data_IF_454713062427
#
_entry.id   IF_454713062427
#
_cell.length_a   1.000
_cell.length_b   1.000
_cell.length_c   1.000
_cell.angle_alpha   90.00
_cell.angle_beta   90.00
_cell.angle_gamma   90.00
#
_symmetry.space_group_name_H-M   'P 1'
#
loop_
_entity.id
_entity.type
_entity.pdbx_description
1 polymer ?
#
# COMPACT_ATOMS: atom_id res chain seq x y z
N UNK A 1 -4.63 3.54 17.81
CA UNK A 1 -4.51 4.34 16.61
C UNK A 1 -5.53 4.08 16.03
N UNK A 2 -5.39 5.05 14.89
CA UNK A 2 -6.98 5.46 14.46
C UNK A 2 -6.80 4.21 13.00
N UNK A 3 -7.93 3.76 12.41
CA UNK A 3 -8.48 3.20 11.52
C UNK A 3 -9.11 3.69 10.28
N UNK A 4 -8.56 4.01 9.29
CA UNK A 4 -8.81 4.52 8.12
C UNK A 4 -10.14 3.46 7.06
N UNK A 5 -11.35 3.62 7.29
CA UNK A 5 -12.30 3.02 6.03
C UNK A 5 -11.98 3.47 4.93
N UNK A 6 -11.87 2.49 4.24
CA UNK A 6 -11.15 2.34 2.35
C UNK A 6 -12.84 2.07 1.66
N UNK A 7 -12.72 2.57 0.88
CA UNK A 7 -13.94 2.73 -0.08
C UNK A 7 -13.85 1.35 -0.98
N UNK A 8 -12.43 1.41 -1.81
CA UNK A 8 -11.94 0.04 -1.91
C UNK A 8 -12.37 -1.25 -1.65
N UNK A 9 -12.29 -1.99 -2.92
CA UNK A 9 -12.63 -3.79 -2.55
C UNK A 9 -11.26 -4.38 -2.78
N UNK A 10 -11.16 -5.23 -2.32
CA UNK A 10 -9.96 -6.18 -1.87
C UNK A 10 -9.81 -6.59 -3.45
N UNK A 11 -8.79 -6.91 -4.07
CA UNK A 11 -8.94 -7.42 -5.09
C UNK A 11 -8.95 -9.05 -5.20
N UNK A 12 -10.37 -9.70 -5.74
CA UNK A 12 -10.16 -11.01 -5.99
C UNK A 12 -9.67 -11.97 -6.92
N UNK A 13 -9.39 -12.95 -6.38
CA UNK A 13 -8.53 -13.97 -6.90
C UNK A 13 -8.07 -15.14 -5.81
N UNK A 14 -7.56 -16.61 -6.55
CA UNK A 14 -7.45 -17.28 -6.03
C UNK A 14 -5.49 -17.52 -6.27
N UNK A 15 -5.31 -17.09 -7.58
CA UNK A 15 -3.53 -17.19 -7.97
C UNK A 15 -3.13 -16.04 -8.41
N UNK A 16 -1.51 -16.23 -8.08
CA UNK A 16 -0.61 -14.93 -7.96
C UNK A 16 -0.95 -14.09 -9.17
N UNK A 17 -0.82 -15.04 -10.21
CA UNK A 17 -0.81 -14.29 -11.56
C UNK A 17 -2.14 -13.58 -11.65
N UNK A 18 -3.06 -13.87 -11.39
CA UNK A 18 -4.15 -13.46 -11.51
C UNK A 18 -4.48 -11.83 -10.63
N UNK A 19 -3.77 -11.91 -9.77
CA UNK A 19 -4.04 -10.92 -8.47
C UNK A 19 -2.81 -10.06 -9.11
N UNK A 20 -1.93 -10.78 -8.95
CA UNK A 20 -0.84 -9.83 -10.17
C UNK A 20 -1.21 -8.90 -11.10
N UNK A 21 -1.78 -9.44 -11.97
CA UNK A 21 -2.53 -8.44 -12.74
C UNK A 21 -3.34 -7.86 -12.75
N UNK A 22 -4.24 -7.86 -11.71
CA UNK A 22 -5.32 -7.13 -11.22
C UNK A 22 -4.46 -5.60 -10.62
N UNK A 23 -3.65 -6.02 -10.09
CA UNK A 23 -2.90 -5.05 -9.03
C UNK A 23 -2.09 -3.87 -9.81
N UNK A 24 -1.52 -4.82 -11.20
CA UNK A 24 -0.68 -4.19 -11.86
C UNK A 24 -1.66 -2.75 -12.91
N UNK A 25 -2.47 -3.24 -13.27
CA UNK A 25 -3.21 -2.40 -13.70
C UNK A 25 -3.71 -1.07 -13.39
N UNK A 26 -3.72 -1.50 -11.75
CA UNK A 26 -3.63 0.04 -10.80
C UNK A 26 -2.55 0.27 -10.87
N UNK A 27 -1.49 0.21 -10.98
CA UNK A 27 -0.35 0.71 -10.95
C UNK A 27 0.18 0.99 -12.41
N UNK A 28 -0.43 0.79 -13.13
CA UNK A 28 0.28 1.21 -14.49
C UNK A 28 -0.82 2.27 -14.88
N UNK A 29 -1.93 2.41 -14.28
CA UNK A 29 -2.78 3.78 -14.46
C UNK A 29 -2.23 5.13 -13.30
N UNK A 30 -1.30 4.65 -12.40
CA UNK A 30 -0.60 5.18 -11.54
C UNK A 30 0.93 6.05 -12.50
N UNK A 31 1.56 4.62 -12.98
CA UNK A 31 2.83 5.16 -13.74
C UNK A 31 2.20 6.01 -14.72
N UNK A 32 0.89 5.85 -15.87
CA UNK A 32 1.09 7.01 -16.88
C UNK A 32 0.89 8.19 -16.41
N UNK A 33 0.81 8.46 -15.17
CA UNK A 33 0.15 9.77 -15.04
C UNK A 33 1.03 10.58 -14.41
N UNK A 34 2.24 9.58 -14.12
CA UNK A 34 3.86 10.48 -13.63
C UNK A 34 4.72 9.97 -14.36
N UNK A 35 5.45 10.79 -14.71
CA UNK A 35 6.41 11.12 -15.53
C UNK A 35 7.94 10.21 -15.11
N UNK A 36 8.00 9.99 -14.38
CA UNK A 36 9.66 9.24 -13.82
C UNK A 36 9.21 7.84 -12.88
N UNK A 37 9.51 8.31 -11.52
CA UNK A 37 9.36 7.18 -10.63
C UNK A 37 7.39 7.38 -10.51
N UNK A 38 6.63 6.27 -10.32
CA UNK A 38 5.42 5.73 -9.57
C UNK A 38 5.00 6.10 -8.38
N UNK A 39 4.39 7.59 -8.06
CA UNK A 39 4.16 7.59 -6.67
C UNK A 39 2.53 8.35 -6.36
N UNK A 40 2.38 8.52 -5.45
CA UNK A 40 1.08 8.63 -4.63
C UNK A 40 1.35 10.17 -3.66
N UNK A 41 0.58 10.70 -4.12
CA UNK A 41 1.00 11.89 -2.87
C UNK A 41 0.00 11.38 -1.33
N UNK A 42 0.46 11.84 -0.28
CA UNK A 42 -0.32 10.85 0.72
C UNK A 42 -1.03 12.17 1.57
N UNK A 43 -2.16 12.40 1.75
CA UNK A 43 -3.07 12.85 2.70
C UNK A 43 -2.41 13.01 4.20
N UNK A 44 -1.87 12.28 4.93
CA UNK A 44 -0.83 12.65 6.11
C UNK A 44 0.54 13.62 6.01
N UNK A 45 0.91 13.49 5.22
CA UNK A 45 2.71 13.79 4.76
C UNK A 45 2.45 14.94 3.85
N UNK A 46 1.18 16.09 4.15
CA UNK A 46 1.65 17.35 3.12
C UNK A 46 1.48 17.17 2.21
N UNK A 47 1.11 15.94 1.27
CA UNK A 47 0.96 15.75 -0.43
C UNK A 47 1.86 15.48 -0.58
N UNK A 48 3.32 14.82 -0.03
CA UNK A 48 4.50 14.48 -0.14
C UNK A 48 4.50 13.27 -0.97
N UNK A 49 5.17 12.97 -2.02
CA UNK A 49 5.69 11.28 -2.64
C UNK A 49 5.75 10.96 -1.96
N UNK A 50 5.03 9.65 -2.11
CA UNK A 50 5.18 8.28 -1.69
C UNK A 50 5.36 7.35 -2.82
N UNK A 51 6.61 6.31 -2.89
CA UNK A 51 7.22 6.30 -3.80
C UNK A 51 6.88 4.69 -4.18
N UNK A 52 5.65 4.01 -4.94
CA UNK A 52 5.32 2.67 -5.39
C UNK A 52 6.33 1.49 -5.65
N UNK A 53 7.36 1.91 -6.12
CA UNK A 53 8.36 0.91 -6.76
C UNK A 53 9.45 0.60 -5.66
N UNK A 54 9.58 0.83 -4.65
CA UNK A 54 10.29 -0.29 -3.47
C UNK A 54 8.86 -1.18 -3.09
N UNK A 55 7.48 -1.20 -3.34
CA UNK A 55 6.74 -1.86 -2.98
C UNK A 55 6.93 -3.09 -3.95
N UNK A 56 7.24 -3.07 -4.60
CA UNK A 56 7.23 -4.21 -5.78
C UNK A 56 8.34 -5.04 -5.76
N UNK A 57 9.82 -4.36 -5.58
CA UNK A 57 11.51 -4.87 -5.03
C UNK A 57 11.04 -5.81 -3.20
N UNK A 58 10.33 -5.15 -2.33
CA UNK A 58 10.01 -5.77 -1.36
C UNK A 58 8.70 -6.86 -1.37
N UNK A 59 7.58 -6.91 -2.20
CA UNK A 59 7.06 -8.44 -2.29
C UNK A 59 8.22 -9.42 -2.81
N UNK A 60 8.85 -9.21 -3.72
CA UNK A 60 9.59 -11.02 -4.29
C UNK A 60 10.29 -10.77 -3.55
N UNK A 61 10.64 -10.43 -2.64
CA UNK A 61 11.07 -11.04 -1.60
C UNK A 61 10.70 -11.55 -0.24
N UNK A 62 9.29 -11.64 -0.48
CA UNK A 62 8.04 -12.55 0.55
C UNK A 62 7.29 -13.85 0.34
N UNK A 63 7.16 -14.98 1.42
CA UNK A 63 6.97 -15.83 0.32
C UNK A 63 5.34 -15.84 -0.41
N UNK A 64 4.96 -16.90 -0.79
CA UNK A 64 3.96 -16.72 -1.80
C UNK A 64 2.60 -16.58 -1.23
N UNK A 65 2.17 -16.53 -0.10
CA UNK A 65 1.47 -16.60 0.78
C UNK A 65 1.14 -14.98 0.53
N UNK A 66 2.09 -14.30 1.81
CA UNK A 66 2.55 -12.86 1.83
C UNK A 66 2.63 -12.22 0.44
N UNK A 67 2.94 -12.67 -0.28
CA UNK A 67 3.14 -11.52 -2.12
C UNK A 67 1.14 -11.75 -1.98
N UNK A 68 0.66 -12.85 -2.08
CA UNK A 68 -0.53 -12.48 -2.69
C UNK A 68 -1.91 -12.13 -1.59
N UNK A 69 -1.49 -12.31 -0.13
CA UNK A 69 -2.17 -11.43 0.67
C UNK A 69 -1.90 -9.70 0.44
N UNK A 70 -0.74 -9.00 0.58
CA UNK A 70 -0.43 -7.67 0.06
C UNK A 70 -1.07 -7.24 -0.80
N UNK A 71 -0.59 -8.04 -2.36
CA UNK A 71 -1.12 -7.64 -3.25
C UNK A 71 -2.76 -7.53 -3.97
N UNK A 72 -3.42 -8.47 -2.85
CA UNK A 72 -5.04 -8.31 -3.14
C UNK A 72 -5.17 -6.88 -2.15
N UNK A 73 -4.16 -6.53 -0.77
CA UNK A 73 -4.79 -5.21 -0.90
C UNK A 73 -4.42 -4.22 -1.32
N UNK A 74 -3.74 -4.18 -2.48
CA UNK A 74 -2.81 -3.18 -3.43
C UNK A 74 -3.72 -2.00 -3.42
N UNK A 75 -5.05 -2.26 -3.71
CA UNK A 75 -5.86 -1.08 -3.86
C UNK A 75 -6.42 -0.20 -2.66
N UNK A 76 -6.52 -0.88 -1.52
CA UNK A 76 -6.88 -0.50 -0.58
C UNK A 76 -5.92 0.38 0.31
N UNK A 77 -4.61 -0.92 -0.17
CA UNK A 77 -3.58 0.52 0.29
C UNK A 77 -2.99 1.98 -0.17
N UNK A 78 -3.06 1.66 -1.85
CA UNK A 78 -2.91 3.11 -2.41
C UNK A 78 -3.75 4.05 -1.61
N UNK A 79 -5.72 3.86 -2.01
CA UNK A 79 -6.62 4.80 -1.07
C UNK A 79 -6.03 5.21 0.47
N UNK A 80 -5.66 4.20 1.40
CA UNK A 80 -5.68 4.90 2.58
C UNK A 80 -4.05 5.67 2.21
N UNK A 81 -3.15 5.38 2.07
CA UNK A 81 -2.21 6.48 2.05
C UNK A 81 -2.31 7.88 1.57
N UNK A 82 -3.57 7.67 0.19
CA UNK A 82 -3.71 8.86 -0.31
C UNK A 82 -4.47 10.04 0.55
N UNK A 83 -5.88 9.22 1.04
CA UNK A 83 -6.78 10.04 1.34
C UNK A 83 -6.69 9.77 3.23
N UNK A 84 -6.01 9.05 3.68
CA UNK A 84 -5.95 9.36 5.33
C UNK A 84 -4.62 10.37 5.70
N UNK A 85 -5.53 11.15 6.85
CA UNK A 85 -4.39 11.91 7.82
C UNK A 85 -4.12 11.79 8.87
N UNK A 86 -4.97 10.03 9.42
CA UNK A 86 -4.65 9.66 10.83
C UNK A 86 -3.11 9.68 10.89
N UNK A 87 -2.83 9.56 12.40
CA UNK A 87 -1.57 9.29 12.34
C UNK A 87 -1.26 7.74 12.62
N UNK A 88 0.09 7.34 11.84
CA UNK A 88 0.54 6.11 11.88
C UNK A 88 1.02 5.55 12.65
N UNK A 89 1.11 4.44 13.61
CA UNK A 89 2.28 4.39 14.25
C UNK A 89 3.43 4.08 13.98
N UNK A 90 4.45 5.00 14.56
CA UNK A 90 6.26 5.35 13.89
C UNK A 90 6.78 4.77 14.95
N UNK A 91 7.88 3.77 14.53
CA UNK A 91 9.28 3.76 15.35
C UNK A 91 9.97 3.62 14.58
N UNK A 92 11.11 3.80 15.15
CA UNK A 92 12.59 3.34 14.45
C UNK A 92 12.60 2.43 13.94
N UNK A 93 13.72 2.34 12.92
CA UNK A 93 14.11 0.66 12.35
C UNK A 93 15.25 0.53 13.10
N UNK A 94 14.96 -0.64 13.78
CA UNK A 94 15.95 -1.40 14.54
C UNK A 94 17.58 -1.73 13.68
N UNK A 95 17.36 -1.71 12.58
CA UNK A 95 18.56 -2.26 11.76
C UNK A 95 18.98 -0.90 10.59
N UNK A 96 18.14 0.05 11.01
CA UNK A 96 18.87 1.82 10.42
C UNK A 96 18.14 2.78 11.10
N UNK A 97 18.80 3.09 12.42
CA UNK A 97 18.27 4.11 13.46
C UNK A 97 18.16 5.35 12.58
N UNK A 98 18.25 5.72 11.68
CA UNK A 98 18.00 6.97 11.10
C UNK A 98 16.82 7.00 10.03
N UNK A 99 16.29 5.83 9.45
CA UNK A 99 14.69 5.48 8.84
C UNK A 99 13.61 5.77 10.04
N UNK A 100 12.65 6.35 9.98
CA UNK A 100 11.32 6.01 10.69
C UNK A 100 10.14 4.87 9.85
N UNK A 101 10.20 4.22 10.89
CA UNK A 101 8.51 2.77 10.26
C UNK A 101 7.03 3.60 10.31
N UNK A 102 6.56 3.90 9.60
CA UNK A 102 5.03 4.38 9.67
C UNK A 102 4.15 3.02 9.66
N UNK A 103 3.34 2.42 10.10
CA UNK A 103 2.53 2.13 10.29
C UNK A 103 1.06 2.72 9.69
N UNK A 104 0.40 2.28 8.94
CA UNK A 104 -0.80 3.02 9.27
C UNK A 104 -1.87 2.16 8.76
N UNK A 105 -2.97 2.14 9.31
CA UNK A 105 -4.06 1.21 9.61
C UNK A 105 -5.23 1.32 8.91
N UNK A 106 -5.74 0.50 7.79
CA UNK A 106 -6.90 0.63 7.09
C UNK A 106 -8.23 -0.96 7.64
N UNK A 107 -9.48 -0.31 7.47
CA UNK A 107 -10.01 -1.16 7.58
C UNK A 107 -10.95 -1.28 6.09
N UNK A 108 -11.13 -2.41 5.46
CA UNK A 108 -11.79 -2.60 4.10
C UNK A 108 -13.81 -2.42 4.12
N UNK A 109 -14.15 -2.17 2.96
CA UNK A 109 -15.45 -2.08 3.17
C UNK A 109 -15.95 -3.11 3.97
N UNK A 110 -15.62 -4.81 3.96
CA UNK A 110 -15.85 -5.67 4.81
C UNK A 110 -15.74 -6.00 6.20
N UNK A 111 -15.35 -4.55 6.78
CA UNK A 111 -14.30 -4.73 8.01
C UNK A 111 -12.72 -5.17 8.34
N UNK A 112 -12.28 -6.17 7.49
CA UNK A 112 -11.32 -6.31 7.22
C UNK A 112 -10.11 -5.33 7.89
N UNK A 113 -9.19 -5.87 9.32
CA UNK A 113 -8.15 -4.81 9.35
C UNK A 113 -7.00 -5.34 8.79
N UNK A 114 -6.14 -4.11 8.23
CA UNK A 114 -4.69 -4.26 7.14
C UNK A 114 -4.20 -3.30 7.21
N UNK A 115 -2.72 -3.28 7.34
CA UNK A 115 -1.62 -2.27 7.39
C UNK A 115 -0.73 -2.20 6.03
N UNK A 116 -0.23 -1.11 6.28
CA UNK A 116 0.55 -0.54 5.05
C UNK A 116 1.77 0.22 5.81
#
# INVERSE_FOLDING_TARGET
MKTYKTKSIILAGTSYKEISKKAFILYNGIRRKTKRRPYVRSAYFKKDKIFLGLFWTHIYNKNYWDQMRRMKFFGCALELIKNSRFEPTSKENPNKPTEILHRFAGVTKNNDLFFV
#
